data_IF_615085643819
#
_entry.id   IF_615085643819
#
_cell.length_a   1.000
_cell.length_b   1.000
_cell.length_c   1.000
_cell.angle_alpha   90.00
_cell.angle_beta   90.00
_cell.angle_gamma   90.00
#
_symmetry.space_group_name_H-M   'P 1'
#
loop_
_entity.id
_entity.type
_entity.pdbx_description
1 polymer ?
#
# COMPACT_ATOMS: atom_id res chain seq x y z
N UNK A 1 16.49 2.29 -6.22
CA UNK A 1 15.93 2.94 -5.53
C UNK A 1 14.48 3.08 -4.78
N UNK A 2 13.46 3.34 -5.99
CA UNK A 2 12.07 3.36 -5.69
C UNK A 2 11.42 2.27 -5.43
N UNK A 3 12.20 1.11 -6.39
CA UNK A 3 11.79 -0.31 -6.14
C UNK A 3 11.55 -1.11 -4.70
N UNK A 4 13.23 -0.36 -4.11
CA UNK A 4 13.25 -0.63 -3.01
C UNK A 4 12.28 0.38 -1.49
N UNK A 5 12.04 1.66 -2.08
CA UNK A 5 10.79 2.03 -1.33
C UNK A 5 9.52 1.53 -1.57
N UNK A 6 8.91 1.09 -2.46
CA UNK A 6 8.11 0.64 -2.61
C UNK A 6 8.37 -0.58 -2.43
N UNK A 7 9.24 -1.57 -2.52
CA UNK A 7 9.47 -2.96 -1.72
C UNK A 7 9.46 -2.75 -0.29
N UNK A 8 9.33 -1.83 0.87
CA UNK A 8 9.68 -1.52 2.17
C UNK A 8 8.15 -1.67 2.75
N UNK A 9 7.14 -0.70 1.40
CA UNK A 9 5.75 -0.59 2.07
C UNK A 9 5.28 -2.01 1.31
N UNK A 10 6.07 -2.10 0.20
CA UNK A 10 5.18 -3.76 -0.60
C UNK A 10 5.74 -4.87 0.87
N UNK A 11 7.05 -4.90 1.32
CA UNK A 11 7.26 -5.70 2.56
C UNK A 11 6.32 -5.61 4.09
N UNK A 12 5.67 -4.33 4.33
CA UNK A 12 5.02 -4.10 5.11
C UNK A 12 3.36 -4.81 5.32
N UNK A 13 2.91 -4.80 3.83
CA UNK A 13 1.85 -5.76 3.28
C UNK A 13 2.10 -7.35 2.50
N UNK A 14 3.19 -7.31 2.57
CA UNK A 14 4.19 -8.85 2.02
C UNK A 14 4.63 -9.40 3.40
N UNK A 15 4.94 -8.45 4.57
CA UNK A 15 4.83 -9.35 5.74
C UNK A 15 3.80 -10.24 6.06
N UNK A 16 2.59 -9.81 5.63
CA UNK A 16 1.48 -10.29 5.64
C UNK A 16 1.60 -11.25 5.08
N UNK A 17 2.29 -11.49 3.60
CA UNK A 17 2.06 -12.69 2.81
C UNK A 17 3.79 -13.70 2.84
N UNK A 18 4.55 -13.02 3.77
CA UNK A 18 5.71 -13.77 4.52
C UNK A 18 5.88 -14.78 5.88
N UNK A 19 4.10 -14.08 6.07
CA UNK A 19 3.54 -15.34 7.55
C UNK A 19 3.69 -16.79 6.48
N UNK A 20 3.77 -17.32 5.53
CA UNK A 20 3.46 -18.46 5.05
C UNK A 20 5.32 -19.19 5.15
N UNK A 21 6.47 -18.65 5.17
CA UNK A 21 7.41 -18.75 5.79
C UNK A 21 8.27 -17.97 6.64
N UNK A 22 8.25 -18.73 7.56
CA UNK A 22 9.10 -18.83 8.60
C UNK A 22 9.60 -17.84 9.65
N UNK A 23 9.38 -16.96 10.66
CA UNK A 23 9.65 -16.11 11.57
C UNK A 23 9.51 -14.55 11.68
N UNK A 24 8.28 -13.82 11.04
CA UNK A 24 7.88 -12.85 11.45
C UNK A 24 6.55 -12.18 12.15
N UNK A 25 6.26 -13.35 13.10
CA UNK A 25 4.84 -13.69 13.16
C UNK A 25 4.09 -12.43 13.86
N UNK A 26 5.32 -11.95 15.20
CA UNK A 26 4.93 -11.22 16.51
C UNK A 26 4.71 -9.51 16.12
N UNK A 27 5.44 -9.02 14.88
CA UNK A 27 5.20 -7.19 14.74
C UNK A 27 4.49 -7.30 13.79
N UNK A 28 3.86 -8.57 12.65
CA UNK A 28 2.98 -8.26 11.85
C UNK A 28 1.29 -8.46 12.34
N UNK A 29 1.01 -9.36 13.70
CA UNK A 29 0.39 -9.17 14.27
C UNK A 29 -0.22 -8.12 14.82
N UNK A 30 0.71 -7.44 15.55
CA UNK A 30 0.57 -5.98 16.41
C UNK A 30 0.39 -4.56 15.17
N UNK A 31 1.05 -4.90 14.17
CA UNK A 31 0.81 -4.06 13.16
C UNK A 31 -0.82 -4.00 12.43
N UNK A 32 -0.95 -5.26 12.10
CA UNK A 32 -2.63 -6.10 11.98
C UNK A 32 -3.54 -5.35 12.79
N UNK A 33 -3.36 -5.75 14.01
CA UNK A 33 -3.97 -4.97 14.88
C UNK A 33 -4.10 -3.50 15.37
N UNK A 34 -3.40 -2.73 14.67
CA UNK A 34 -3.42 -1.54 14.71
C UNK A 34 -4.01 -1.00 13.62
N UNK A 35 -4.19 -1.88 12.40
CA UNK A 35 -4.73 -1.28 10.80
C UNK A 35 -6.03 -1.79 11.03
N UNK A 36 -6.35 -2.93 11.71
CA UNK A 36 -7.55 -3.67 11.46
C UNK A 36 -8.99 -2.47 11.86
N UNK A 37 -8.83 -1.76 12.79
CA UNK A 37 -9.74 -0.77 12.71
C UNK A 37 -10.27 0.37 11.05
N UNK A 38 -8.96 0.24 10.70
CA UNK A 38 -8.46 1.32 9.32
C UNK A 38 -8.94 0.73 7.96
N UNK A 39 -8.87 -0.80 7.95
CA UNK A 39 -9.70 -1.71 6.79
C UNK A 39 -11.08 -2.21 7.75
N UNK A 40 -11.90 -2.12 8.57
CA UNK A 40 -12.78 -2.49 8.55
C UNK A 40 -13.35 -0.61 8.55
N UNK A 41 -13.06 -0.06 8.50
CA UNK A 41 -13.63 1.19 7.97
C UNK A 41 -13.73 1.35 6.86
N UNK A 42 -12.58 1.21 5.69
CA UNK A 42 -12.68 1.27 4.35
C UNK A 42 -13.59 -0.02 3.83
N UNK A 43 -13.96 -1.19 4.10
CA UNK A 43 -14.75 -2.18 3.50
C UNK A 43 -15.70 -1.36 3.74
N UNK A 44 -16.65 -0.50 4.58
CA UNK A 44 -17.77 0.21 4.86
C UNK A 44 -18.04 1.31 3.76
N UNK A 45 -16.61 1.75 3.57
CA UNK A 45 -17.08 2.58 2.16
C UNK A 45 -17.42 2.49 1.14
N UNK A 46 -17.97 2.98 0.04
CA UNK A 46 -18.13 2.90 -1.15
C UNK A 46 -16.99 3.37 -1.92
N UNK A 47 -17.04 2.83 -3.34
CA UNK A 47 -15.74 3.06 -4.40
C UNK A 47 -15.27 4.15 -4.40
N UNK A 48 -16.50 5.04 -4.27
CA UNK A 48 -15.79 6.74 -3.80
C UNK A 48 -15.08 7.01 -2.56
N UNK A 49 -16.04 6.89 -1.65
CA UNK A 49 -15.07 7.59 -0.90
C UNK A 49 -13.78 6.63 -0.12
N UNK A 50 -13.47 5.44 -0.64
CA UNK A 50 -12.53 4.56 -0.76
C UNK A 50 -11.59 5.00 -1.24
N UNK A 51 -11.85 5.92 -2.78
CA UNK A 51 -10.38 6.75 -3.33
C UNK A 51 -10.41 7.57 -2.55
N UNK A 52 -11.45 8.54 -2.13
CA UNK A 52 -11.16 9.89 -1.24
C UNK A 52 -10.58 9.85 -0.06
N UNK A 53 -10.94 8.07 0.64
CA UNK A 53 -10.10 7.34 1.67
C UNK A 53 -8.68 7.47 1.70
N UNK A 54 -7.98 6.67 0.15
CA UNK A 54 -6.71 6.62 0.01
C UNK A 54 -5.89 7.69 -0.50
N UNK A 55 -6.55 8.81 -0.79
CA UNK A 55 -5.88 10.23 -1.18
C UNK A 55 -5.35 10.85 -0.38
N UNK A 56 -6.56 10.79 0.76
CA UNK A 56 -6.52 11.42 2.30
C UNK A 56 -5.24 11.16 3.07
N UNK A 57 -5.20 9.64 3.00
CA UNK A 57 -4.49 8.70 3.66
C UNK A 57 -2.92 8.28 3.12
N UNK A 58 -2.70 9.06 1.97
CA UNK A 58 -1.77 8.36 0.92
C UNK A 58 -0.23 9.21 1.60
N UNK A 59 -0.39 10.36 2.37
CA UNK A 59 0.62 11.11 2.68
C UNK A 59 1.40 10.19 4.10
N UNK A 60 0.12 9.25 4.85
CA UNK A 60 0.68 8.62 5.67
C UNK A 60 1.45 7.48 5.49
N UNK A 61 0.87 7.09 4.12
CA UNK A 61 1.85 6.14 3.69
C UNK A 61 2.97 6.07 3.52
N UNK A 62 3.29 7.75 2.44
CA UNK A 62 4.11 7.73 1.98
C UNK A 62 5.39 8.08 3.19
N UNK A 63 4.69 8.53 4.30
CA UNK A 63 5.41 9.00 5.79
C UNK A 63 5.86 7.80 6.43
N UNK A 64 4.83 6.38 6.43
CA UNK A 64 5.87 5.67 7.62
C UNK A 64 7.10 5.26 6.95
N UNK A 65 7.34 4.96 5.21
CA UNK A 65 8.72 5.16 4.44
C UNK A 65 9.41 6.17 5.04
N UNK A 66 9.49 7.14 5.60
CA UNK A 66 10.32 8.17 6.12
C UNK A 66 11.08 7.66 7.52
N UNK A 67 10.00 6.65 8.26
CA UNK A 67 10.55 6.18 9.61
C UNK A 67 11.13 5.05 9.82
N UNK A 68 11.26 4.14 8.91
CA UNK A 68 12.07 2.85 8.91
C UNK A 68 13.62 3.33 8.19
N UNK A 69 13.96 4.27 8.26
CA UNK A 69 15.43 4.53 7.44
C UNK A 69 16.02 6.16 7.71
N UNK A 70 16.29 6.03 9.12
CA UNK A 70 16.99 6.80 9.52
C UNK A 70 17.38 8.48 8.96
N UNK A 71 15.98 9.11 8.59
CA UNK A 71 15.34 10.29 8.11
C UNK A 71 17.26 10.84 7.59
N UNK A 72 17.24 10.41 6.36
CA UNK A 72 18.37 11.23 5.72
C UNK A 72 17.99 11.76 4.70
N UNK A 73 18.39 13.16 4.72
CA UNK A 73 17.88 14.03 3.39
C UNK A 73 17.51 14.26 1.74
N UNK A 74 18.47 12.84 1.30
CA UNK A 74 18.04 12.46 -0.28
C UNK A 74 16.70 12.11 0.15
N UNK A 75 16.14 11.70 1.02
CA UNK A 75 15.01 10.83 1.44
C UNK A 75 13.61 12.20 1.09
N UNK A 76 14.24 12.70 1.91
CA UNK A 76 13.30 14.07 2.19
C UNK A 76 12.80 14.34 0.86
N UNK A 77 14.07 14.60 -0.13
CA UNK A 77 13.92 15.31 -1.76
C UNK A 77 13.06 14.18 -2.17
N UNK A 78 13.58 13.18 -2.31
CA UNK A 78 12.48 12.04 -3.03
C UNK A 78 11.07 11.87 -2.92
N UNK A 79 10.73 11.95 -1.17
CA UNK A 79 9.52 11.81 -0.89
C UNK A 79 8.60 13.49 -1.40
N UNK A 80 9.51 14.22 -1.50
CA UNK A 80 8.97 15.64 -2.10
C UNK A 80 8.58 16.11 -3.04
N UNK A 81 9.58 15.01 -4.36
CA UNK A 81 9.06 14.58 -5.45
C UNK A 81 8.03 13.95 -5.55
N UNK A 82 8.20 12.63 -4.97
CA UNK A 82 6.97 11.72 -5.15
C UNK A 82 5.54 12.41 -4.62
N UNK A 83 5.60 13.35 -3.62
CA UNK A 83 4.44 14.17 -3.74
C UNK A 83 3.81 14.76 -4.71
N UNK A 84 5.15 15.49 -5.15
CA UNK A 84 4.85 16.47 -6.69
C UNK A 84 4.15 15.53 -7.87
N UNK A 85 4.76 14.43 -7.92
CA UNK A 85 4.70 13.25 -8.59
C UNK A 85 3.06 13.05 -8.77
N UNK A 86 3.00 12.65 -7.90
CA UNK A 86 1.24 12.16 -7.31
C UNK A 86 0.07 13.28 -7.49
N UNK A 87 0.53 14.17 -7.84
CA UNK A 87 -0.52 15.21 -8.43
C UNK A 87 -0.97 14.89 -10.00
N UNK A 88 -0.14 14.43 -10.54
CA UNK A 88 -0.47 13.97 -12.00
C UNK A 88 -1.16 13.13 -12.16
N UNK A 89 -2.35 13.30 -12.79
CA UNK A 89 -3.33 12.63 -12.47
C UNK A 89 -3.46 10.64 -13.10
N UNK A 90 -2.17 10.41 -13.67
CA UNK A 90 -1.66 8.99 -14.55
C UNK A 90 -1.26 8.63 -13.42
N UNK A 91 -0.41 9.06 -12.61
CA UNK A 91 0.64 8.79 -11.64
C UNK A 91 -0.78 8.57 -10.60
N UNK A 92 -1.31 9.52 -9.87
CA UNK A 92 -2.57 9.97 -8.98
C UNK A 92 -3.62 8.37 -9.16
N UNK A 93 -3.78 7.72 -10.10
CA UNK A 93 -4.81 6.82 -10.49
C UNK A 93 -3.88 5.88 -10.29
N UNK A 94 -2.90 5.44 -10.97
CA UNK A 94 -2.42 4.51 -10.70
C UNK A 94 -1.96 4.00 -9.27
N UNK A 95 -1.71 5.35 -8.21
CA UNK A 95 -1.49 4.88 -6.80
C UNK A 95 -2.70 4.77 -6.13
N UNK A 96 -3.96 5.14 -6.47
CA UNK A 96 -4.91 5.15 -6.15
C UNK A 96 -5.19 3.21 -6.60
N UNK A 97 -4.97 2.65 -7.92
CA UNK A 97 -5.31 1.63 -7.72
C UNK A 97 -4.38 0.42 -6.64
N UNK A 98 -2.93 1.03 -6.92
CA UNK A 98 -2.01 0.16 -5.87
C UNK A 98 -2.42 0.63 -4.45
N UNK A 99 -3.08 1.39 -4.20
CA UNK A 99 -3.54 1.40 -2.34
C UNK A 99 -4.59 0.74 -2.34
N UNK A 100 -6.09 0.47 -3.47
CA UNK A 100 -6.66 -0.20 -3.35
C UNK A 100 -6.01 -1.69 -3.02
N UNK A 101 -5.33 -2.53 -4.23
CA UNK A 101 -4.41 -3.42 -3.64
C UNK A 101 -3.55 -3.62 -2.66
N UNK A 102 -3.33 -2.32 -2.03
CA UNK A 102 -2.58 -2.62 -0.75
C UNK A 102 -3.65 -3.20 0.29
N UNK A 103 -4.47 -1.88 0.33
CA UNK A 103 -5.80 -2.33 1.19
C UNK A 103 -6.23 -3.84 1.38
N UNK A 104 -6.51 -4.53 -0.18
CA UNK A 104 -7.13 -5.50 -0.06
C UNK A 104 -6.48 -6.74 0.28
N UNK A 105 -4.67 -6.60 0.26
CA UNK A 105 -3.88 -7.17 0.55
C UNK A 105 -4.15 -7.52 2.17
N UNK A 106 -4.09 -6.71 3.15
CA UNK A 106 -4.56 -6.21 4.48
C UNK A 106 -5.72 -6.78 4.85
N UNK A 107 -6.78 -6.80 3.90
CA UNK A 107 -8.16 -7.35 4.44
C UNK A 107 -8.02 -9.00 4.32
N UNK A 108 -7.52 -9.20 3.18
CA UNK A 108 -7.50 -10.53 2.71
C UNK A 108 -6.33 -11.50 3.91
N UNK A 109 -5.26 -11.06 4.29
CA UNK A 109 -4.71 -11.80 5.35
C UNK A 109 -4.80 -11.60 6.83
N UNK A 110 -6.06 -10.54 7.23
CA UNK A 110 -6.27 -10.34 8.14
C UNK A 110 -7.94 -11.63 8.76
N UNK A 111 -7.33 -12.66 9.67
CA UNK A 111 -7.93 -13.94 9.60
C UNK A 111 -9.63 -13.00 10.58
N UNK A 112 -9.49 -12.03 11.61
CA UNK A 112 -10.64 -11.61 12.42
C UNK A 112 -11.59 -10.62 11.18
N UNK A 113 -11.31 -9.62 10.02
CA UNK A 113 -11.90 -9.31 8.90
C UNK A 113 -12.67 -10.27 8.35
N UNK A 114 -11.54 -11.18 7.39
CA UNK A 114 -11.86 -12.76 6.55
C UNK A 114 -13.04 -13.69 7.02
N UNK A 115 -12.87 -13.58 8.37
CA UNK A 115 -14.44 -14.21 9.07
C UNK A 115 -15.33 -13.55 8.94
N UNK A 116 -15.64 -12.68 9.00
CA UNK A 116 -16.57 -11.15 8.66
C UNK A 116 -17.24 -11.24 7.40
N UNK A 117 -16.32 -11.18 6.46
CA UNK A 117 -16.95 -11.64 4.74
C UNK A 117 -17.78 -12.63 4.80
N UNK A 118 -18.53 -11.64 3.52
CA UNK A 118 -19.38 -12.81 2.38
C UNK A 118 -18.16 -13.71 1.64
N UNK A 119 -18.61 -14.07 0.81
CA UNK A 119 -18.12 -14.82 -0.17
C UNK A 119 -17.28 -14.13 -1.55
N UNK A 120 -18.91 -13.11 -1.68
CA UNK A 120 -18.24 -12.78 -2.75
C UNK A 120 -17.27 -11.36 -2.32
N UNK A 121 -17.39 -10.82 -1.41
CA UNK A 121 -16.63 -9.75 -0.47
C UNK A 121 -15.09 -10.59 -0.50
N UNK A 122 -15.02 -11.62 -0.22
CA UNK A 122 -13.52 -12.46 -0.45
C UNK A 122 -13.20 -12.64 -1.49
N UNK A 123 -14.14 -13.31 -2.49
CA UNK A 123 -13.73 -12.95 -3.65
C UNK A 123 -13.25 -11.84 -4.46
N UNK A 124 -13.70 -10.54 -4.33
CA UNK A 124 -13.20 -9.32 -4.43
C UNK A 124 -11.93 -9.08 -3.89
N UNK A 125 -11.96 -8.93 -2.51
CA UNK A 125 -10.93 -8.37 -2.18
C UNK A 125 -9.40 -9.56 -2.43
N UNK A 126 -9.66 -10.76 -2.67
CA UNK A 126 -8.59 -11.57 -3.24
C UNK A 126 -8.15 -11.37 -4.61
N UNK A 127 -9.07 -10.96 -5.55
CA UNK A 127 -8.99 -10.51 -6.76
C UNK A 127 -8.07 -8.86 -6.79
N UNK A 128 -8.14 -7.77 -6.22
CA UNK A 128 -7.87 -7.12 -5.74
C UNK A 128 -6.44 -6.90 -5.03
N UNK A 129 -6.07 -8.13 -4.51
CA UNK A 129 -5.02 -8.40 -3.86
C UNK A 129 -3.95 -8.93 -4.82
N UNK A 130 -4.67 -9.86 -5.96
CA UNK A 130 -3.85 -10.52 -6.96
C UNK A 130 -3.27 -9.41 -7.75
N UNK A 131 -4.11 -8.20 -8.05
CA UNK A 131 -3.33 -6.86 -9.10
C UNK A 131 -2.43 -6.59 -8.35
N UNK A 132 -2.34 -6.44 -6.92
CA UNK A 132 -1.26 -5.97 -6.20
C UNK A 132 0.24 -5.87 -6.87
N UNK A 133 0.99 -6.37 -7.18
CA UNK A 133 2.63 -6.75 -7.77
C UNK A 133 2.11 -5.97 -9.47
N UNK A 134 1.10 -6.33 -10.17
CA UNK A 134 0.95 -5.34 -11.36
C UNK A 134 0.68 -3.46 -11.15
N UNK A 135 -0.20 -3.57 -10.42
CA UNK A 135 -0.40 -2.38 -10.18
C UNK A 135 0.84 -1.53 -9.46
N UNK A 136 2.11 -2.39 -8.67
CA UNK A 136 2.35 -1.46 -8.38
C UNK A 136 4.09 -1.58 -9.33
N UNK A 137 4.16 -2.03 -10.13
CA UNK A 137 4.88 -2.04 -11.22
C UNK A 137 4.68 -1.29 -11.93
N UNK A 138 3.29 -0.94 -12.66
CA UNK A 138 2.48 0.03 -13.05
C UNK A 138 2.56 1.57 -13.24
N UNK A 139 2.52 2.06 -11.40
CA UNK A 139 3.26 2.90 -10.74
C UNK A 139 4.44 3.59 -10.58
N UNK A 140 4.91 2.20 -10.04
CA UNK A 140 7.08 2.46 -10.30
C UNK A 140 6.76 2.78 -11.66
N UNK A 141 6.99 2.36 -12.55
CA UNK A 141 6.88 2.44 -14.31
C UNK A 141 7.07 4.23 -14.21
N UNK A 142 5.77 4.59 -14.03
CA UNK A 142 4.94 5.80 -14.21
C UNK A 142 5.44 7.18 -13.43
N UNK A 143 6.00 6.37 -11.73
CA UNK A 143 7.27 7.42 -11.56
C UNK A 143 8.33 7.93 -12.14
N UNK A 144 8.66 6.57 -12.17
CA UNK A 144 10.32 6.50 -13.38
C UNK A 144 10.36 7.06 -14.59
N UNK A 145 9.37 7.01 -15.48
CA UNK A 145 9.11 7.80 -16.58
C UNK A 145 9.02 9.51 -16.67
N UNK A 146 8.18 9.71 -15.29
CA UNK A 146 8.43 10.99 -15.01
C UNK A 146 9.48 11.66 -14.59
N UNK A 147 10.12 10.99 -13.63
CA UNK A 147 11.46 11.25 -13.19
C UNK A 147 12.01 10.06 -13.02
N UNK A 148 13.39 10.35 -14.35
CA UNK A 148 14.26 8.75 -14.05
C UNK A 148 15.28 9.14 -12.71
N UNK A 149 14.72 10.07 -11.54
CA UNK A 149 15.84 10.13 -10.42
C UNK A 149 15.23 8.63 -9.81
N UNK A 150 14.28 8.09 -9.95
CA UNK A 150 13.79 7.49 -8.92
C UNK A 150 14.22 5.19 -9.39
N UNK A 151 14.70 5.73 -11.13
CA UNK A 151 15.73 4.02 -11.31
C UNK A 151 16.46 3.81 -10.83
N UNK A 152 17.41 4.40 -9.92
CA UNK A 152 18.89 4.20 -9.29
C UNK A 152 18.36 3.98 -7.86
#
# INVERSE_FOLDING_TARGET
>A
MLKKILLAVIIIGVAAVAILGYGTYKVADETLKEQEPKLRHYIQLDEAAQNKYLVENIDELLTKVDLDNDGKPEKKEQIAKLKKLNTQPEIQSALIDLGRSFMAVGITVSDPIVKDLSADDKAKYQKEADEFKARAQKYSELVEAADPSFKN
#
